data_IF_893922728190
#
_entry.id   IF_893922728190
#
_cell.length_a   1.000
_cell.length_b   1.000
_cell.length_c   1.000
_cell.angle_alpha   90.00
_cell.angle_beta   90.00
_cell.angle_gamma   90.00
#
_symmetry.space_group_name_H-M   'P 1'
#
loop_
_entity.id
_entity.type
_entity.pdbx_description
1 polymer ?
#
# COMPACT_ATOMS: atom_id res chain seq x y z
N UNK A 1 -19.80 -1.52 -3.28
CA UNK A 1 -19.77 -3.29 -2.78
C UNK A 1 -20.71 -3.40 -2.35
N UNK A 2 -21.66 -4.83 -2.27
CA UNK A 2 -22.92 -5.20 -1.01
C UNK A 2 -22.76 -6.25 -1.06
N UNK A 3 -22.61 -6.24 0.81
CA UNK A 3 -22.64 -7.75 1.34
C UNK A 3 -23.61 -8.02 2.52
N UNK A 4 -24.13 -8.93 2.74
CA UNK A 4 -25.01 -8.75 4.06
C UNK A 4 -26.10 -8.04 3.78
N UNK A 5 -26.70 -7.45 2.91
CA UNK A 5 -27.46 -6.23 2.88
C UNK A 5 -26.89 -5.04 3.22
N UNK A 6 -25.88 -4.99 3.45
CA UNK A 6 -25.38 -3.57 3.28
C UNK A 6 -24.59 -3.33 2.28
N UNK A 7 -24.44 -1.94 1.79
CA UNK A 7 -23.79 -1.33 1.00
C UNK A 7 -22.38 -0.62 1.78
N UNK A 8 -21.52 -0.60 0.51
CA UNK A 8 -20.01 -0.09 0.85
C UNK A 8 -19.94 1.07 0.05
N UNK A 9 -19.51 1.79 0.38
CA UNK A 9 -19.36 3.64 -0.29
C UNK A 9 -17.69 3.32 -0.35
N UNK A 10 -17.10 3.15 -1.18
CA UNK A 10 -15.50 3.53 -1.21
C UNK A 10 -15.32 4.70 -2.20
N UNK A 11 -13.97 5.60 -1.25
CA UNK A 11 -13.78 7.02 -1.70
C UNK A 11 -12.67 7.28 -1.50
N UNK A 12 -11.92 8.06 -2.46
CA UNK A 12 -10.29 8.62 -2.04
C UNK A 12 -10.39 9.84 -1.07
N UNK A 13 -9.20 9.81 -1.05
CA UNK A 13 -8.47 10.94 0.20
C UNK A 13 -7.64 11.26 0.55
N UNK A 14 -6.84 12.26 0.89
CA UNK A 14 -6.77 13.41 0.30
C UNK A 14 -6.91 13.56 -0.44
N UNK A 15 -5.68 13.39 -1.64
CA UNK A 15 -5.15 13.74 -2.66
C UNK A 15 -4.14 13.26 -2.85
N UNK A 16 -4.52 12.72 -4.47
CA UNK A 16 -3.41 11.73 -4.70
C UNK A 16 -1.79 11.96 -5.19
N UNK A 17 -1.64 13.37 -4.58
CA UNK A 17 0.24 14.34 -4.92
C UNK A 17 0.95 13.52 -3.39
N UNK A 18 -0.07 13.01 -2.40
CA UNK A 18 0.49 13.23 -1.29
C UNK A 18 0.62 11.47 -1.12
N UNK A 19 1.61 10.69 -0.17
CA UNK A 19 2.57 9.61 0.09
C UNK A 19 1.25 9.05 0.88
N UNK A 20 -0.21 10.12 1.69
CA UNK A 20 -0.83 9.68 2.55
C UNK A 20 -2.19 9.68 1.60
N UNK A 21 -2.20 9.23 0.60
CA UNK A 21 -3.38 9.14 -0.74
C UNK A 21 -3.96 8.16 -0.08
N UNK A 22 -5.11 7.67 0.07
CA UNK A 22 -6.13 6.72 1.10
C UNK A 22 -7.29 6.29 0.20
N UNK A 23 -7.67 5.23 0.56
CA UNK A 23 -9.35 5.11 0.23
C UNK A 23 -10.02 5.02 2.10
N UNK A 24 -11.47 5.20 1.64
CA UNK A 24 -12.04 5.11 2.62
C UNK A 24 -13.26 4.42 2.53
N UNK A 25 -13.92 4.25 3.65
CA UNK A 25 -15.28 3.17 3.16
C UNK A 25 -16.24 3.90 4.26
N UNK A 26 -17.51 4.14 3.65
CA UNK A 26 -18.79 4.68 4.32
C UNK A 26 -20.09 2.99 3.87
N UNK A 27 -20.87 2.87 5.11
CA UNK A 27 -21.72 1.77 4.87
C UNK A 27 -22.95 2.29 5.49
N UNK A 28 -23.82 2.03 4.91
CA UNK A 28 -25.19 1.75 4.60
C UNK A 28 -26.18 0.88 4.75
N UNK A 29 -27.29 0.29 5.34
CA UNK A 29 -28.27 -0.23 4.69
C UNK A 29 -29.34 -0.03 3.99
N UNK A 30 -29.03 1.01 3.28
CA UNK A 30 -29.65 1.58 2.33
C UNK A 30 -29.07 1.83 0.73
N UNK A 31 -29.33 1.84 -0.08
CA UNK A 31 -27.72 2.26 -2.04
C UNK A 31 -27.75 3.83 -1.40
N UNK A 32 -28.95 4.65 -1.28
CA UNK A 32 -28.94 5.97 -1.00
C UNK A 32 -28.70 6.93 0.11
N UNK A 33 -28.28 5.30 1.11
CA UNK A 33 -27.58 5.96 2.65
C UNK A 33 -29.32 5.94 3.68
N UNK A 34 -28.99 6.70 4.58
CA UNK A 34 -27.43 7.84 5.18
C UNK A 34 -26.59 6.72 5.00
N UNK A 35 -25.39 7.09 4.45
CA UNK A 35 -24.28 6.26 5.33
C UNK A 35 -24.21 6.61 6.56
N UNK A 36 -22.73 5.78 7.05
CA UNK A 36 -22.13 6.07 8.34
C UNK A 36 -20.59 5.62 8.17
N UNK A 37 -19.63 6.40 8.80
CA UNK A 37 -18.23 5.91 8.29
C UNK A 37 -18.12 4.38 8.89
N UNK A 38 -17.24 3.90 8.19
CA UNK A 38 -17.15 2.42 8.73
C UNK A 38 -15.95 2.57 10.21
N UNK A 39 -15.97 1.42 10.38
CA UNK A 39 -14.63 1.23 11.53
C UNK A 39 -13.43 1.39 11.19
N UNK A 40 -13.08 0.30 10.20
CA UNK A 40 -11.56 0.21 9.03
C UNK A 40 -11.68 1.69 8.44
N UNK A 41 -11.05 2.63 8.73
CA UNK A 41 -10.88 3.51 8.14
C UNK A 41 -9.42 4.73 8.94
N UNK A 42 -8.59 4.78 7.56
CA UNK A 42 -8.55 4.47 6.08
C UNK A 42 -8.74 3.24 6.09
N UNK A 43 -9.18 2.68 4.56
CA UNK A 43 -9.64 1.09 4.39
C UNK A 43 -8.38 0.72 3.93
N UNK A 44 -7.59 1.44 2.79
CA UNK A 44 -6.70 1.01 2.03
C UNK A 44 -5.68 2.50 2.06
N UNK A 45 -4.61 2.20 2.58
CA UNK A 45 -3.64 3.44 3.10
C UNK A 45 -2.45 2.64 3.45
N UNK A 46 -0.72 3.23 2.55
CA UNK A 46 0.45 3.00 2.59
C UNK A 46 1.46 4.42 2.36
N UNK A 47 1.35 4.61 3.39
CA UNK A 47 2.36 5.98 3.30
C UNK A 47 3.47 5.82 3.46
N UNK A 48 4.57 4.85 3.45
CA UNK A 48 5.70 4.40 3.57
C UNK A 48 5.75 3.06 3.37
N UNK A 49 6.94 2.63 2.86
CA UNK A 49 7.43 1.68 2.33
C UNK A 49 8.02 2.21 0.97
N UNK A 50 8.15 1.06 0.16
CA UNK A 50 9.06 0.80 -1.64
C UNK A 50 8.18 2.02 -2.32
N UNK A 51 6.90 1.74 -2.57
CA UNK A 51 6.05 2.65 -3.56
C UNK A 51 4.81 2.95 -2.07
N UNK A 52 4.57 4.19 -2.18
CA UNK A 52 3.47 4.77 -1.19
C UNK A 52 2.42 5.25 -2.06
N UNK A 53 1.13 5.28 -1.18
CA UNK A 53 -0.25 5.46 -1.60
C UNK A 53 -0.81 4.54 -1.68
N UNK A 54 -2.27 4.76 -1.67
CA UNK A 54 -3.54 3.53 -1.61
C UNK A 54 -4.47 4.02 -2.12
N UNK A 55 -4.72 5.25 -2.62
CA UNK A 55 -6.11 6.15 -3.05
C UNK A 55 -6.74 5.39 -4.32
N UNK A 56 -7.96 5.97 -4.89
CA UNK A 56 -8.55 5.54 -6.08
C UNK A 56 -9.03 4.08 -6.26
N UNK A 57 -9.43 3.82 -5.57
CA UNK A 57 -8.93 2.17 -5.60
C UNK A 57 -10.46 1.61 -5.72
N UNK A 58 -10.62 0.39 -5.87
CA UNK A 58 -12.13 -0.55 -6.18
C UNK A 58 -11.71 -1.66 -5.70
N UNK A 59 -12.68 -2.40 -4.72
CA UNK A 59 -12.61 -4.05 -4.64
C UNK A 59 -13.19 -4.45 -5.11
N UNK A 60 -13.10 -5.44 -5.69
CA UNK A 60 -13.78 -6.76 -6.69
C UNK A 60 -13.77 -8.11 -6.14
N UNK A 61 -14.60 -8.86 -6.39
CA UNK A 61 -14.72 -10.24 -6.17
C UNK A 61 -14.62 -11.13 -7.33
N UNK A 62 -13.21 -11.89 -6.94
CA UNK A 62 -12.93 -13.05 -8.33
C UNK A 62 -13.30 -13.96 -8.87
N UNK A 63 -13.43 -14.59 -9.34
CA UNK A 63 -14.15 -16.15 -10.06
C UNK A 63 -14.33 -17.19 -8.41
N UNK A 64 -13.52 -16.74 -7.98
CA UNK A 64 -13.52 -17.62 -6.56
C UNK A 64 -14.12 -17.28 -5.37
N UNK A 65 -14.81 -16.14 -5.33
CA UNK A 65 -15.13 -15.29 -4.14
C UNK A 65 -14.35 -14.59 -3.28
N UNK A 66 -12.83 -14.63 -3.75
CA UNK A 66 -12.18 -14.14 -3.38
C UNK A 66 -12.56 -12.31 -3.06
N UNK A 67 -12.31 -11.51 -2.11
CA UNK A 67 -11.87 -10.45 -2.72
C UNK A 67 -10.85 -9.58 -2.68
N UNK A 68 -10.25 -8.75 -3.76
CA UNK A 68 -9.04 -8.17 -4.10
C UNK A 68 -9.27 -6.54 -4.10
N UNK A 69 -8.71 -5.35 -3.53
CA UNK A 69 -8.93 -3.95 -3.66
C UNK A 69 -7.31 -3.64 -4.65
N UNK A 70 -8.05 -3.27 -5.44
CA UNK A 70 -6.98 -2.31 -6.23
C UNK A 70 -6.95 -1.20 -5.85
N UNK A 71 -5.43 -0.30 -6.18
CA UNK A 71 -5.03 1.28 -6.15
C UNK A 71 -4.52 1.74 -6.75
N UNK A 72 -4.19 3.30 -6.73
CA UNK A 72 -2.95 4.03 -7.37
C UNK A 72 -1.88 4.05 -5.86
N UNK A 73 -0.74 3.44 -6.82
CA UNK A 73 0.63 3.47 -6.34
C UNK A 73 1.11 5.01 -6.38
N UNK A 74 2.07 5.26 -5.72
CA UNK A 74 2.55 6.84 -6.30
C UNK A 74 4.16 6.49 -6.28
N UNK A 75 4.94 6.56 -7.75
CA UNK A 75 5.76 6.15 -7.92
C UNK A 75 7.00 7.56 -8.00
N UNK A 76 6.32 8.42 -8.44
CA UNK A 76 6.50 9.57 -8.78
C UNK A 76 8.41 10.17 -9.21
N UNK A 77 9.02 9.02 -9.90
CA UNK A 77 9.98 9.21 -10.28
C UNK A 77 10.63 10.13 -11.46
N UNK A 78 9.64 10.17 -12.20
CA UNK A 78 9.33 11.19 -13.52
C UNK A 78 8.91 12.53 -13.59
N UNK A 79 7.42 11.84 -12.73
CA UNK A 79 6.85 12.99 -12.28
C UNK A 79 5.64 12.92 -11.26
N UNK A 80 4.79 14.01 -10.87
CA UNK A 80 4.51 13.73 -9.74
C UNK A 80 3.28 13.04 -9.64
N UNK A 81 2.76 12.51 -10.95
CA UNK A 81 1.73 12.05 -11.19
C UNK A 81 1.88 10.42 -12.02
N UNK A 82 3.16 10.15 -11.91
CA UNK A 82 3.43 8.73 -12.12
C UNK A 82 3.04 8.10 -10.99
N UNK A 83 2.31 6.57 -11.87
CA UNK A 83 1.29 6.01 -10.77
C UNK A 83 1.95 4.25 -11.30
N UNK A 84 1.65 3.19 -10.29
CA UNK A 84 1.55 1.91 -10.43
C UNK A 84 -0.52 1.31 -9.55
N UNK A 85 0.01 0.38 -9.80
CA UNK A 85 -1.41 -0.52 -9.30
C UNK A 85 -1.12 -1.08 -8.54
N UNK A 86 -1.19 -1.47 -7.24
CA UNK A 86 -1.16 -2.07 -5.69
C UNK A 86 -2.36 -2.63 -5.67
N UNK A 87 -1.79 -3.75 -5.54
CA UNK A 87 -2.97 -5.04 -5.36
C UNK A 87 -3.08 -5.91 -3.93
N UNK A 88 -4.41 -5.61 -3.04
CA UNK A 88 -4.15 -6.09 -1.70
C UNK A 88 -5.24 -7.09 -1.89
N UNK A 89 -5.12 -8.25 -1.22
CA UNK A 89 -6.36 -8.95 -0.58
C UNK A 89 -6.90 -8.31 0.70
N UNK A 90 -8.85 -8.38 0.20
CA UNK A 90 -9.57 -8.20 1.09
C UNK A 90 -10.53 -8.61 1.27
N UNK A 91 -11.34 -8.30 2.43
CA UNK A 91 -12.61 -9.28 2.94
C UNK A 91 -13.30 -8.59 4.02
N UNK A 92 -14.18 -9.29 4.84
CA UNK A 92 -15.03 -8.94 5.66
C UNK A 92 -15.04 -9.93 6.95
N UNK A 93 -14.70 -9.08 8.18
CA UNK A 93 -14.58 -9.86 9.38
C UNK A 93 -15.33 -10.24 9.94
N UNK A 94 -15.79 -10.84 10.88
CA UNK A 94 -16.77 -11.50 12.14
C UNK A 94 -17.84 -10.08 12.24
N UNK A 95 -17.54 -9.35 12.20
CA UNK A 95 -18.69 -7.96 12.17
C UNK A 95 -18.83 -7.25 11.35
N UNK A 96 -18.48 -8.00 9.86
CA UNK A 96 -19.19 -7.63 8.58
C UNK A 96 -18.78 -6.30 8.43
N UNK A 97 -16.91 -5.83 8.93
CA UNK A 97 -16.31 -4.72 8.66
C UNK A 97 -15.78 -5.19 6.88
N UNK A 98 -15.63 -4.42 6.51
CA UNK A 98 -14.88 -4.37 4.78
C UNK A 98 -13.69 -4.25 5.81
N UNK A 99 -12.23 -4.80 5.20
CA UNK A 99 -10.82 -4.57 5.39
C UNK A 99 -10.03 -5.00 3.93
N UNK A 100 -9.37 -3.92 3.94
CA UNK A 100 -8.36 -4.21 2.94
C UNK A 100 -6.81 -5.14 3.88
N UNK A 101 -5.77 -5.68 3.54
CA UNK A 101 -4.75 -6.38 4.32
C UNK A 101 -3.39 -5.04 3.46
N UNK A 102 -3.17 -4.19 4.23
CA UNK A 102 -2.35 -3.11 4.18
C UNK A 102 -1.14 -3.25 4.06
N UNK A 103 -0.70 -4.52 4.45
CA UNK A 103 0.80 -5.31 4.61
C UNK A 103 1.50 -5.47 3.38
N UNK A 104 1.05 -5.34 2.55
CA UNK A 104 1.33 -5.52 1.05
C UNK A 104 1.31 -4.31 -0.02
N UNK A 105 0.80 -4.24 -1.37
CA UNK A 105 0.59 -3.64 -2.10
C UNK A 105 2.32 -3.52 -3.14
N UNK A 106 3.02 -3.30 -2.66
CA UNK A 106 4.56 -3.47 -3.04
C UNK A 106 5.13 -4.71 -3.20
N UNK A 107 4.75 -5.40 -2.25
CA UNK A 107 5.57 -7.43 -1.58
C UNK A 107 4.95 -7.96 -2.98
N UNK A 108 5.52 -9.03 -3.34
CA UNK A 108 5.25 -10.15 -3.98
C UNK A 108 4.04 -11.01 -2.82
N UNK A 109 3.27 -11.40 -3.72
CA UNK A 109 2.10 -12.37 -2.88
C UNK A 109 2.20 -13.44 -3.60
N UNK A 110 1.96 -14.51 -3.13
CA UNK A 110 1.13 -15.95 -3.66
C UNK A 110 -0.86 -15.47 -3.97
N UNK A 111 -0.87 -15.33 -4.73
CA UNK A 111 -2.41 -15.12 -4.76
C UNK A 111 -3.09 -16.43 -4.32
N UNK A 112 -2.91 -17.87 -4.70
CA UNK A 112 -3.64 -18.58 -3.83
C UNK A 112 -3.71 -18.53 -1.84
N UNK A 113 -2.46 -18.19 -1.73
CA UNK A 113 -2.55 -18.32 0.15
C UNK A 113 -3.41 -17.08 0.76
N UNK A 114 -3.50 -15.89 -0.49
CA UNK A 114 -4.80 -15.18 0.07
C UNK A 114 -5.86 -15.69 -0.26
N UNK A 115 -5.94 -16.12 -0.87
CA UNK A 115 -7.73 -16.81 -1.30
C UNK A 115 -8.20 -17.77 0.04
N UNK A 116 -6.77 -18.60 0.87
CA UNK A 116 -7.10 -19.14 1.89
C UNK A 116 -7.21 -18.21 3.04
N UNK A 117 -6.26 -17.07 3.24
CA UNK A 117 -6.25 -16.34 4.43
C UNK A 117 -6.06 -14.91 3.99
N UNK A 118 -6.97 -14.23 3.65
CA UNK A 118 -6.93 -12.67 3.42
C UNK A 118 -6.59 -12.07 4.33
N UNK A 119 -5.77 -12.39 5.58
CA UNK A 119 -5.23 -11.61 6.38
C UNK A 119 -3.62 -12.04 6.78
N UNK A 120 -3.28 -12.96 5.77
CA UNK A 120 -1.66 -13.67 5.77
C UNK A 120 -0.44 -12.43 6.07
N UNK A 121 -0.13 -12.92 6.72
CA UNK A 121 1.52 -11.90 7.04
C UNK A 121 2.48 -11.95 5.93
N UNK A 122 2.83 -10.87 5.61
CA UNK A 122 4.28 -11.17 4.42
C UNK A 122 5.31 -11.99 5.07
N UNK A 123 5.69 -12.82 4.03
CA UNK A 123 6.72 -14.02 4.15
C UNK A 123 8.30 -12.79 4.06
N UNK A 124 8.11 -11.81 3.39
CA UNK A 124 9.00 -11.54 3.23
C UNK A 124 9.10 -10.11 3.92
N UNK A 125 10.53 -10.18 4.81
CA UNK A 125 10.79 -8.11 5.45
C UNK A 125 11.97 -8.21 4.47
N UNK A 126 12.21 -7.02 4.62
CA UNK A 126 13.74 -6.85 4.34
C UNK A 126 14.67 -6.23 5.62
N UNK A 127 15.34 -6.89 5.71
CA UNK A 127 16.13 -7.16 6.92
C UNK A 127 17.28 -6.34 7.55
N UNK A 128 17.57 -5.25 6.92
CA UNK A 128 18.20 -3.74 6.32
C UNK A 128 17.05 -2.86 6.81
N UNK A 129 15.71 -2.86 6.93
CA UNK A 129 14.92 -1.41 6.94
C UNK A 129 15.16 -1.10 8.41
N UNK A 130 15.82 0.28 8.57
CA UNK A 130 15.81 0.87 9.85
C UNK A 130 17.33 0.49 10.60
N UNK A 131 18.06 -0.36 9.95
CA UNK A 131 19.24 -0.26 10.49
C UNK A 131 20.47 0.90 10.24
N UNK A 132 21.50 0.71 10.83
CA UNK A 132 22.48 1.69 10.58
C UNK A 132 23.80 1.07 8.99
N UNK A 133 23.60 2.14 8.27
CA UNK A 133 24.03 1.78 7.08
C UNK A 133 25.58 2.65 7.21
N UNK A 134 26.63 1.99 6.58
CA UNK A 134 27.85 2.90 6.46
C UNK A 134 28.08 2.57 4.98
N UNK A 135 29.28 3.86 4.70
CA UNK A 135 29.55 3.65 2.85
C UNK A 135 30.87 4.12 3.10
N UNK A 136 31.84 4.06 2.00
CA UNK A 136 33.06 4.41 1.92
C UNK A 136 33.05 5.52 1.33
N UNK A 137 32.30 6.18 0.72
CA UNK A 137 32.23 7.29 0.06
C UNK A 137 30.36 7.51 0.26
N UNK A 138 29.68 9.09 -0.47
CA UNK A 138 28.79 9.17 -0.77
C UNK A 138 29.00 10.59 -1.12
N UNK A 139 27.51 10.48 -2.03
CA UNK A 139 27.22 12.38 -2.60
C UNK A 139 26.21 12.74 -1.18
N UNK A 140 26.51 14.00 -1.31
CA UNK A 140 25.50 15.24 -0.86
C UNK A 140 23.82 14.52 -0.68
N UNK A 141 22.99 14.59 0.11
CA UNK A 141 21.69 13.53 -0.26
C UNK A 141 21.67 12.78 -0.48
N UNK A 142 22.72 11.81 -0.70
CA UNK A 142 22.83 10.42 -1.44
C UNK A 142 23.23 9.32 -0.07
N UNK A 143 23.08 9.62 1.19
CA UNK A 143 23.59 9.00 2.03
C UNK A 143 23.45 7.34 2.19
N UNK A 144 24.53 6.61 2.89
CA UNK A 144 23.81 5.32 3.20
C UNK A 144 22.87 4.45 3.44
N UNK A 145 22.13 5.26 4.31
CA UNK A 145 20.80 4.93 5.06
C UNK A 145 19.52 4.55 3.43
N UNK A 146 19.71 5.23 2.57
CA UNK A 146 19.02 5.54 1.81
C UNK A 146 18.34 4.30 1.03
N UNK A 147 19.81 3.31 0.89
CA UNK A 147 19.74 1.74 0.25
C UNK A 147 18.64 1.05 1.27
N UNK A 148 18.36 1.70 2.36
CA UNK A 148 17.87 0.38 3.10
C UNK A 148 16.24 1.25 3.64
N UNK A 149 15.85 2.54 2.92
CA UNK A 149 14.67 2.75 3.57
C UNK A 149 13.08 2.24 3.26
N UNK A 150 13.32 1.74 2.06
CA UNK A 150 11.78 1.30 1.04
C UNK A 150 11.24 2.28 0.56
N UNK A 151 12.15 3.51 0.39
CA UNK A 151 11.62 4.67 -0.80
C UNK A 151 11.70 4.38 -2.17
N UNK A 152 11.60 4.04 -3.49
CA UNK A 152 11.89 4.44 -4.39
C UNK A 152 12.80 5.73 -5.20
N UNK A 153 12.11 6.60 -4.36
CA UNK A 153 12.50 7.96 -4.43
C UNK A 153 13.87 8.34 -4.32
N UNK A 154 14.29 7.39 -3.73
CA UNK A 154 16.20 8.04 -2.64
C UNK A 154 16.66 6.32 -3.21
N UNK A 155 18.00 6.92 -2.89
CA UNK A 155 18.62 6.34 -2.81
C UNK A 155 20.45 6.59 -2.57
N UNK A 156 21.21 5.41 -2.26
CA UNK A 156 22.61 5.86 -1.89
C UNK A 156 22.98 6.26 -3.42
N UNK A 157 23.90 6.87 -2.98
CA UNK A 157 25.15 7.22 -4.38
C UNK A 157 26.68 7.46 -3.55
N UNK A 158 27.41 6.27 -4.46
CA UNK A 158 28.97 6.69 -3.99
C UNK A 158 29.39 8.03 -4.41
N UNK A 159 29.82 9.26 -4.19
CA UNK A 159 30.94 10.17 -4.33
C UNK A 159 31.64 10.82 -5.77
N UNK A 160 32.12 8.66 -5.98
CA UNK A 160 32.78 9.15 -7.42
C UNK A 160 32.35 7.38 -7.98
N UNK A 161 32.20 7.18 -9.71
CA UNK A 161 32.03 5.67 -10.37
C UNK A 161 32.74 5.29 -9.93
N UNK A 162 34.06 5.42 -9.05
CA UNK A 162 35.21 4.37 -9.00
C UNK A 162 35.44 3.79 -7.29
N UNK A 163 34.63 4.83 -6.88
CA UNK A 163 34.98 4.14 -4.94
C UNK A 163 33.16 4.24 -4.02
N UNK A 164 32.75 3.26 -4.24
CA UNK A 164 31.63 2.72 -3.22
C UNK A 164 31.60 1.80 -2.82
N UNK A 165 31.77 1.22 -1.57
CA UNK A 165 31.29 0.20 -0.86
C UNK A 165 30.42 0.39 0.22
N UNK A 166 29.23 -0.15 0.19
CA UNK A 166 28.03 -0.50 1.05
C UNK A 166 27.85 -1.35 2.20
N UNK A 167 28.10 -1.05 3.67
CA UNK A 167 28.11 -2.56 4.30
C UNK A 167 26.88 -1.89 5.53
#
# INVERSE_FOLDING_TARGET
NKHDGKYYLQYACPATQYNIYADGVYVSDKPLGPYQLAKNNPFSYKPGGFIPGAGHGSTMEDGTGSLWHTSTMSISLNHNYERRVGLWSAGFDADGELFCNQRYGDWPMAVEDFREDPWRNPEWMLLSYGKEMTASSFEEGKEPEKAAEENVQTWWRAATAQSGELS
#
